data_IF_760930817533
#
_entry.id   IF_760930817533
#
_cell.length_a   1.000
_cell.length_b   1.000
_cell.length_c   1.000
_cell.angle_alpha   90.00
_cell.angle_beta   90.00
_cell.angle_gamma   90.00
#
_symmetry.space_group_name_H-M   'P 1'
#
loop_
_entity.id
_entity.type
_entity.pdbx_description
1 polymer ?
#
# COMPACT_ATOMS: atom_id res chain seq x y z
N UNK A 1 0.92 -13.39 -14.86
CA UNK A 1 1.37 -13.04 -13.82
C UNK A 1 2.25 -13.93 -12.86
N UNK A 2 3.17 -14.12 -12.55
CA UNK A 2 3.72 -14.90 -11.44
C UNK A 2 3.92 -14.41 -9.98
N UNK A 3 2.83 -15.61 -9.55
CA UNK A 3 2.28 -15.35 -8.20
C UNK A 3 2.15 -16.69 -7.70
N UNK A 4 2.26 -16.81 -6.00
CA UNK A 4 1.81 -17.70 -5.79
C UNK A 4 1.15 -17.76 -4.07
N UNK A 5 0.37 -18.82 -3.83
CA UNK A 5 -0.72 -18.83 -2.68
C UNK A 5 0.31 -18.79 -1.04
N UNK A 6 0.03 -18.26 -0.49
CA UNK A 6 1.03 -18.45 1.19
C UNK A 6 -0.61 -18.36 2.07
N UNK A 7 -0.12 -19.48 2.75
CA UNK A 7 -1.54 -19.44 4.00
C UNK A 7 -0.59 -19.39 5.04
N UNK A 8 -1.01 -18.88 6.31
CA UNK A 8 -0.27 -19.09 7.72
C UNK A 8 -1.20 -20.45 8.54
N UNK A 9 -0.61 -21.11 9.12
CA UNK A 9 -0.99 -22.40 9.22
C UNK A 9 -1.60 -21.95 11.01
N UNK A 10 -1.52 -20.76 11.69
CA UNK A 10 -2.03 -20.53 13.04
C UNK A 10 -3.42 -20.76 12.74
N UNK A 11 -4.29 -22.17 13.10
CA UNK A 11 -5.98 -21.96 12.84
C UNK A 11 -6.70 -21.14 13.01
N UNK A 12 -6.38 -20.36 14.38
CA UNK A 12 -7.17 -19.26 14.74
C UNK A 12 -6.81 -17.86 14.09
N UNK A 13 -5.64 -18.07 13.34
CA UNK A 13 -5.04 -16.62 12.76
C UNK A 13 -4.88 -16.92 10.79
N UNK A 14 -5.15 -17.69 10.78
CA UNK A 14 -5.10 -18.44 8.85
C UNK A 14 -5.65 -16.89 8.48
N UNK A 15 -4.78 -16.79 7.62
CA UNK A 15 -5.05 -15.47 6.24
C UNK A 15 -4.17 -16.06 4.73
N UNK A 16 -4.74 -15.41 4.20
CA UNK A 16 -3.97 -16.01 2.81
C UNK A 16 -3.83 -14.72 2.22
N UNK A 17 -2.42 -14.95 1.31
CA UNK A 17 -1.88 -14.28 0.71
C UNK A 17 -1.64 -14.19 -0.50
N UNK A 18 -1.26 -13.38 -1.91
CA UNK A 18 -1.23 -14.08 -3.10
C UNK A 18 0.41 -13.29 -3.38
N UNK A 19 1.53 -14.05 -2.77
CA UNK A 19 2.68 -13.08 -3.00
C UNK A 19 3.25 -13.34 -4.91
N UNK A 20 3.14 -11.88 -5.21
CA UNK A 20 3.65 -11.67 -6.63
C UNK A 20 4.78 -10.78 -6.80
N UNK A 21 5.28 -10.76 -8.37
CA UNK A 21 6.40 -10.05 -8.61
C UNK A 21 5.80 -8.53 -8.89
N UNK A 22 6.53 -7.24 -8.53
CA UNK A 22 5.79 -6.31 -9.33
C UNK A 22 5.54 -6.32 -10.49
N UNK A 23 4.10 -5.57 -10.82
CA UNK A 23 3.60 -5.69 -12.33
C UNK A 23 5.17 -5.16 -12.97
N UNK A 24 5.33 -6.16 -14.53
CA UNK A 24 5.95 -5.60 -15.56
C UNK A 24 4.94 -4.83 -16.55
N UNK A 25 5.75 -3.89 -17.28
CA UNK A 25 4.76 -3.02 -18.34
C UNK A 25 3.82 -4.40 -18.86
N UNK A 26 4.11 -5.36 -19.33
CA UNK A 26 3.42 -6.03 -20.49
C UNK A 26 2.67 -6.76 -19.13
N UNK A 27 2.99 -7.02 -17.96
CA UNK A 27 1.95 -7.75 -17.13
C UNK A 27 0.72 -7.21 -16.34
N UNK A 28 0.68 -5.73 -16.68
CA UNK A 28 -0.27 -5.08 -15.60
C UNK A 28 -1.76 -5.76 -15.87
N UNK A 29 -2.41 -6.03 -17.34
CA UNK A 29 -3.45 -6.79 -17.12
C UNK A 29 -3.59 -7.68 -16.88
N UNK A 30 -2.74 -8.49 -16.81
CA UNK A 30 -2.23 -9.84 -15.85
C UNK A 30 -2.93 -9.82 -14.54
N UNK A 31 -2.02 -8.80 -13.80
CA UNK A 31 -2.02 -8.50 -12.46
C UNK A 31 -3.41 -7.90 -12.34
N UNK A 32 -3.94 -7.24 -12.96
CA UNK A 32 -5.85 -6.91 -12.61
C UNK A 32 -6.61 -7.94 -13.03
N UNK A 33 -6.07 -8.76 -13.77
CA UNK A 33 -7.41 -9.99 -14.22
C UNK A 33 -7.36 -10.81 -12.74
N UNK A 34 -6.27 -11.11 -12.31
CA UNK A 34 -6.08 -11.99 -10.72
C UNK A 34 -6.24 -11.61 -10.09
N UNK A 35 -6.38 -9.69 -9.79
CA UNK A 35 -7.38 -9.50 -8.65
C UNK A 35 -8.62 -9.46 -8.49
N UNK A 36 -9.22 -9.26 -9.95
CA UNK A 36 -10.30 -9.26 -9.96
C UNK A 36 -11.30 -10.76 -9.82
N UNK A 37 -10.11 -11.98 -10.26
CA UNK A 37 -10.76 -13.20 -10.16
C UNK A 37 -10.96 -13.89 -9.27
N UNK A 38 -9.58 -13.55 -8.14
CA UNK A 38 -9.15 -13.69 -6.52
C UNK A 38 -10.44 -13.24 -5.64
N UNK A 39 -10.37 -12.24 -6.52
CA UNK A 39 -11.60 -11.25 -5.46
C UNK A 39 -11.03 -10.35 -4.50
N UNK A 40 -9.91 -9.61 -4.63
CA UNK A 40 -9.18 -9.16 -3.46
C UNK A 40 -9.45 -8.09 -3.63
N UNK A 41 -9.65 -7.51 -1.76
CA UNK A 41 -9.84 -6.65 -1.06
C UNK A 41 -8.30 -5.61 -0.94
N UNK A 42 -7.36 -6.16 -0.85
CA UNK A 42 -6.33 -4.97 -0.17
C UNK A 42 -4.94 -6.03 -1.09
N UNK A 43 -4.21 -4.89 -1.55
CA UNK A 43 -2.85 -5.23 -2.09
C UNK A 43 -1.78 -4.08 -1.18
N UNK A 44 -0.56 -5.05 -1.18
CA UNK A 44 0.70 -4.30 -0.51
C UNK A 44 1.59 -4.11 -1.26
N UNK A 45 1.92 -3.25 -1.71
CA UNK A 45 3.31 -2.82 -2.11
C UNK A 45 4.28 -2.04 -1.19
N UNK A 46 5.51 -2.91 -1.53
CA UNK A 46 6.41 -2.70 -0.41
C UNK A 46 7.83 -2.25 -1.05
N UNK A 47 7.58 -1.68 -1.98
CA UNK A 47 9.03 -1.24 -3.21
C UNK A 47 8.33 0.23 -3.83
N UNK A 48 9.16 1.08 -4.48
CA UNK A 48 8.58 1.82 -5.22
C UNK A 48 8.81 2.04 -6.88
N UNK A 49 8.11 2.72 -7.51
CA UNK A 49 8.20 2.30 -8.79
C UNK A 49 9.64 2.35 -9.60
N UNK A 50 10.41 3.19 -8.67
CA UNK A 50 12.14 3.48 -9.70
C UNK A 50 12.74 2.97 -8.13
N UNK A 51 14.00 3.09 -7.77
CA UNK A 51 14.92 2.74 -7.02
C UNK A 51 16.30 2.99 -7.36
N UNK A 52 16.87 3.84 -7.45
CA UNK A 52 17.92 4.44 -7.64
C UNK A 52 17.82 4.82 -9.29
N UNK A 53 17.67 4.40 -10.15
CA UNK A 53 17.58 4.27 -11.49
C UNK A 53 17.14 3.74 -12.34
N UNK A 54 16.80 1.88 -11.93
CA UNK A 54 16.29 0.97 -11.97
C UNK A 54 14.57 0.84 -11.74
N UNK A 55 14.03 0.67 -12.90
CA UNK A 55 12.58 -0.10 -12.55
C UNK A 55 12.31 -0.78 -11.96
N UNK A 56 11.48 -0.78 -11.02
CA UNK A 56 11.20 -2.09 -10.58
C UNK A 56 9.90 -2.89 -10.69
N UNK A 57 8.66 -1.38 -10.43
CA UNK A 57 7.54 -1.98 -10.78
C UNK A 57 6.94 -0.81 -11.45
N UNK A 58 6.15 -0.90 -12.56
CA UNK A 58 5.44 -0.47 -13.42
C UNK A 58 4.21 0.07 -12.61
N UNK A 59 4.08 1.06 -12.63
CA UNK A 59 2.36 1.81 -11.88
C UNK A 59 1.66 1.00 -13.01
N UNK A 60 0.56 0.27 -12.00
CA UNK A 60 -0.44 -0.17 -12.73
C UNK A 60 -1.66 -0.05 -11.76
N UNK A 61 -1.73 1.75 -10.82
CA UNK A 61 -2.88 2.16 -10.69
C UNK A 61 -3.26 3.82 -11.38
N UNK A 62 -3.96 4.11 -11.57
CA UNK A 62 -3.93 5.36 -12.49
C UNK A 62 -3.81 6.89 -11.23
N UNK A 63 -3.57 7.92 -11.79
CA UNK A 63 -2.87 9.06 -11.02
C UNK A 63 -4.67 9.49 -9.96
N UNK A 64 -4.32 10.35 -9.11
CA UNK A 64 -5.58 10.72 -8.02
C UNK A 64 -6.78 11.45 -9.03
N UNK A 65 -7.98 11.27 -8.59
CA UNK A 65 -9.26 11.55 -9.52
C UNK A 65 -8.90 11.45 -10.68
N UNK A 66 -8.55 10.48 -11.53
CA UNK A 66 -8.50 9.82 -12.41
C UNK A 66 -8.75 8.44 -13.15
N UNK A 67 -9.01 8.36 -14.13
CA UNK A 67 -9.81 6.42 -14.25
C UNK A 67 -8.85 6.05 -15.56
N UNK A 68 -8.54 5.14 -15.43
CA UNK A 68 -7.69 4.09 -16.16
C UNK A 68 -8.34 2.56 -16.78
N UNK A 69 -8.33 1.85 -17.27
CA UNK A 69 -8.85 0.61 -18.30
C UNK A 69 -7.35 -0.15 -18.34
N UNK A 70 -7.54 -1.31 -17.74
CA UNK A 70 -6.53 -2.36 -17.68
C UNK A 70 -7.85 -3.68 -17.84
N UNK A 71 -7.33 -3.92 -19.23
CA UNK A 71 -7.81 -5.29 -20.00
C UNK A 71 -9.46 -5.39 -19.53
N UNK A 72 -9.88 -5.98 -19.15
CA UNK A 72 -11.51 -6.07 -18.87
C UNK A 72 -12.04 -5.58 -17.29
N UNK A 73 -11.14 -4.66 -16.89
CA UNK A 73 -11.67 -3.72 -15.66
C UNK A 73 -11.06 -2.32 -16.01
N UNK A 74 -11.84 -1.30 -15.40
CA UNK A 74 -11.56 0.26 -15.47
C UNK A 74 -10.81 0.53 -13.44
N UNK A 75 -10.17 1.16 -13.57
CA UNK A 75 -9.81 1.19 -12.12
C UNK A 75 -9.74 2.86 -11.96
N UNK A 76 -10.42 3.59 -11.07
CA UNK A 76 -10.22 4.74 -10.77
C UNK A 76 -10.23 5.28 -9.35
N UNK A 77 -8.93 5.68 -9.33
CA UNK A 77 -8.02 6.45 -7.76
C UNK A 77 -8.84 7.58 -7.62
N UNK A 78 -9.87 6.86 -6.47
CA UNK A 78 -10.65 7.88 -5.86
C UNK A 78 -9.99 8.90 -5.06
N UNK A 79 -8.40 8.25 -3.67
CA UNK A 79 -8.37 9.09 -2.80
C UNK A 79 -6.99 8.54 -2.39
N UNK A 80 -5.78 9.54 -2.39
CA UNK A 80 -4.74 9.55 -2.10
C UNK A 80 -4.67 9.48 -0.23
N UNK A 81 -3.65 8.97 0.41
CA UNK A 81 -3.23 9.48 1.70
C UNK A 81 -1.67 9.17 1.83
N UNK A 82 -0.81 10.21 1.96
CA UNK A 82 0.67 10.38 2.35
C UNK A 82 0.85 10.34 4.02
N UNK A 83 1.65 9.40 4.29
CA UNK A 83 2.41 9.54 5.51
C UNK A 83 3.59 9.89 5.78
N UNK A 84 4.04 10.53 6.59
CA UNK A 84 5.53 10.69 6.70
C UNK A 84 6.08 10.02 8.18
N UNK A 85 7.48 10.07 8.47
CA UNK A 85 7.97 9.15 9.34
C UNK A 85 7.34 10.48 10.83
N UNK A 86 6.97 9.41 12.03
CA UNK A 86 6.66 9.80 12.91
C UNK A 86 8.05 10.57 13.68
N UNK A 87 7.74 11.99 13.72
CA UNK A 87 8.67 12.94 13.62
C UNK A 87 9.87 12.67 14.50
N UNK A 88 11.37 13.16 14.17
CA UNK A 88 12.28 13.30 14.56
C UNK A 88 12.13 14.51 15.82
N UNK A 89 12.51 13.82 16.90
CA UNK A 89 12.46 14.71 18.35
C UNK A 89 12.08 16.46 19.08
N UNK A 90 11.10 16.88 19.23
CA UNK A 90 11.00 17.78 20.22
C UNK A 90 11.59 19.08 20.21
N UNK A 91 12.08 19.71 18.98
CA UNK A 91 12.17 21.34 19.30
C UNK A 91 11.34 21.73 17.66
N UNK A 92 10.58 21.28 16.82
CA UNK A 92 9.47 22.04 15.93
C UNK A 92 8.14 21.80 16.68
N UNK A 93 8.28 20.89 17.46
CA UNK A 93 6.77 20.83 17.98
C UNK A 93 5.82 21.54 18.29
N UNK A 94 6.16 22.82 18.86
CA UNK A 94 5.03 23.85 19.25
C UNK A 94 4.75 24.66 18.22
N UNK A 95 4.80 25.16 16.57
CA UNK A 95 3.96 25.15 16.11
C UNK A 95 2.91 24.32 15.25
N UNK A 96 2.42 23.27 15.03
CA UNK A 96 1.78 22.37 14.89
C UNK A 96 0.97 21.66 15.67
N UNK A 97 1.07 21.71 16.52
CA UNK A 97 0.11 21.13 17.36
C UNK A 97 -0.93 21.79 17.75
N UNK A 98 -0.90 23.32 17.64
CA UNK A 98 -1.83 24.26 18.44
C UNK A 98 -3.32 24.48 16.81
N UNK A 99 -2.59 23.67 15.45
CA UNK A 99 -3.11 23.93 14.42
C UNK A 99 -3.72 22.61 14.08
N UNK A 100 -2.88 20.99 14.77
CA UNK A 100 -4.09 19.83 13.78
C UNK A 100 -5.71 19.54 14.64
N UNK A 101 -5.96 20.55 15.39
CA UNK A 101 -7.85 20.05 16.01
C UNK A 101 -8.59 20.31 14.80
N UNK A 102 -7.98 21.67 14.16
CA UNK A 102 -8.60 22.55 13.19
C UNK A 102 -7.99 22.25 11.48
N UNK A 103 -7.17 21.46 10.89
CA UNK A 103 -6.94 21.28 9.96
C UNK A 103 -7.76 20.34 9.25
N UNK A 104 -8.38 21.29 8.19
CA UNK A 104 -8.92 20.15 7.01
C UNK A 104 -8.21 19.38 6.38
N UNK A 105 -8.79 18.57 5.56
CA UNK A 105 -7.98 17.56 5.07
C UNK A 105 -7.48 18.20 3.63
N UNK A 106 -6.85 19.29 3.43
CA UNK A 106 -6.09 19.81 2.49
C UNK A 106 -4.96 20.02 2.92
N UNK A 107 -4.33 19.79 4.16
CA UNK A 107 -3.36 20.12 4.89
C UNK A 107 -2.14 18.64 5.09
N UNK A 108 -3.11 17.39 4.55
CA UNK A 108 -2.36 16.12 4.05
C UNK A 108 -1.51 16.54 2.36
N UNK A 109 -1.84 17.16 1.94
CA UNK A 109 -1.56 17.37 1.06
C UNK A 109 0.31 17.57 0.77
N UNK A 110 0.96 18.25 1.43
CA UNK A 110 1.87 19.53 1.75
C UNK A 110 3.33 18.65 1.90
N UNK A 111 3.11 17.16 1.92
CA UNK A 111 4.35 16.11 2.12
C UNK A 111 4.89 16.08 0.87
N UNK A 112 5.96 16.19 0.37
CA UNK A 112 7.03 15.84 -0.78
C UNK A 112 7.00 14.68 -0.72
N UNK A 113 7.11 13.87 -2.51
CA UNK A 113 7.14 12.50 -2.67
C UNK A 113 8.16 11.49 -1.62
N UNK A 114 9.36 12.72 -1.52
CA UNK A 114 10.50 12.41 -0.86
C UNK A 114 10.75 12.19 0.52
N UNK A 115 9.65 12.89 1.59
CA UNK A 115 9.07 12.64 2.75
C UNK A 115 8.11 11.98 2.93
N UNK A 116 7.73 11.05 1.72
CA UNK A 116 6.50 10.02 2.37
C UNK A 116 6.94 8.49 2.56
N UNK A 117 7.12 7.93 3.89
CA UNK A 117 7.16 6.70 4.56
C UNK A 117 6.40 5.40 3.76
N UNK A 118 4.96 6.15 3.45
CA UNK A 118 4.33 4.82 3.06
C UNK A 118 2.80 5.76 2.41
N UNK A 119 1.90 5.17 1.60
CA UNK A 119 0.64 5.53 0.66
C UNK A 119 -0.72 4.51 0.94
N UNK A 120 -1.47 4.91 1.15
CA UNK A 120 -2.79 4.84 1.35
C UNK A 120 -3.70 5.33 0.31
N UNK A 121 -4.32 4.25 -0.74
CA UNK A 121 -5.08 4.71 -2.23
C UNK A 121 -6.25 3.94 -1.82
N UNK A 122 -7.36 4.31 -2.07
CA UNK A 122 -8.79 4.04 -2.39
C UNK A 122 -8.81 3.81 -4.03
N UNK A 123 -8.70 2.69 -4.29
CA UNK A 123 -9.14 2.46 -5.80
C UNK A 123 -10.65 1.42 -6.28
N UNK A 124 -11.39 2.41 -6.68
CA UNK A 124 -12.75 2.04 -7.30
C UNK A 124 -12.42 1.06 -8.42
N UNK A 125 -12.77 -0.27 -8.63
CA UNK A 125 -12.56 -0.97 -9.51
C UNK A 125 -13.94 -1.62 -10.19
N UNK A 126 -14.08 -1.10 -11.64
CA UNK A 126 -15.74 -1.36 -12.23
C UNK A 126 -15.03 -2.54 -13.15
N UNK A 127 -16.25 -3.99 -13.32
CA UNK A 127 -15.91 -4.72 -13.59
C UNK A 127 -16.64 -4.43 -15.60
N UNK A 128 -16.45 -5.16 -16.55
CA UNK A 128 -17.01 -5.19 -17.65
C UNK A 128 -18.69 -5.46 -17.86
N UNK A 129 -18.85 -6.00 -16.26
CA UNK A 129 -20.43 -6.43 -16.01
C UNK A 129 -21.12 -5.12 -15.14
N UNK A 130 -20.72 -4.41 -15.11
CA UNK A 130 -21.46 -3.20 -14.51
C UNK A 130 -20.77 -3.30 -13.03
N UNK A 131 -20.44 -4.39 -11.98
CA UNK A 131 -20.00 -4.29 -10.89
C UNK A 131 -18.86 -3.61 -10.43
N UNK A 132 -19.01 -2.86 -9.68
CA UNK A 132 -17.99 -2.38 -9.19
C UNK A 132 -17.83 -2.23 -7.28
N UNK A 133 -16.41 -2.58 -7.13
CA UNK A 133 -15.96 -2.44 -5.69
C UNK A 133 -14.85 -1.97 -5.33
N UNK A 134 -14.58 -1.40 -4.00
CA UNK A 134 -13.28 -0.47 -3.82
C UNK A 134 -12.59 -1.58 -2.75
N UNK A 135 -10.92 -1.26 -3.76
CA UNK A 135 -9.74 -1.66 -2.26
C UNK A 135 -9.09 -0.92 -2.04
N UNK A 136 -7.97 -1.40 -1.21
CA UNK A 136 -7.35 -0.15 -0.25
C UNK A 136 -6.15 -0.78 -1.28
N UNK A 137 -5.13 -0.42 -1.97
CA UNK A 137 -3.64 -0.41 -1.86
C UNK A 137 -2.75 0.56 -1.11
N UNK A 138 -1.94 0.17 -0.56
CA UNK A 138 -0.88 0.59 0.31
C UNK A 138 0.35 0.68 -0.09
N UNK A 139 1.38 0.93 0.10
CA UNK A 139 2.45 1.33 -0.84
C UNK A 139 3.46 2.00 0.30
N UNK A 140 4.55 0.96 0.71
CA UNK A 140 5.35 0.93 1.23
C UNK A 140 6.51 2.11 0.98
N UNK A 141 7.39 2.63 1.20
CA UNK A 141 8.53 3.77 0.47
C UNK A 141 9.40 3.78 0.96
N UNK A 142 9.49 3.97 2.07
CA UNK A 142 10.52 3.77 3.35
C UNK A 142 11.92 3.12 3.41
N UNK A 143 11.84 2.14 2.30
CA UNK A 143 13.12 1.21 2.33
C UNK A 143 14.03 1.76 2.02
N UNK A 144 15.38 1.56 2.12
CA UNK A 144 16.72 2.29 1.95
C UNK A 144 16.94 1.31 0.15
N UNK A 145 17.42 2.12 -0.51
CA UNK A 145 18.02 1.65 -1.38
C UNK A 145 19.11 0.27 -1.56
N UNK A 146 19.50 0.64 -0.44
CA UNK A 146 20.77 -1.03 -0.26
C UNK A 146 20.51 -1.62 1.46
N UNK A 147 19.86 -1.33 2.19
CA UNK A 147 19.56 -1.61 3.56
C UNK A 147 18.60 -3.05 3.85
N UNK A 148 18.22 -4.08 4.21
CA UNK A 148 17.40 -4.95 5.25
C UNK A 148 17.25 -4.31 6.11
N UNK A 149 15.86 -4.02 6.70
CA UNK A 149 15.60 -3.65 8.05
C UNK A 149 16.25 -3.84 9.54
N UNK A 150 17.12 -5.08 9.21
CA UNK A 150 17.49 -6.27 10.05
C UNK A 150 18.81 -5.75 10.31
N UNK A 151 19.81 -5.00 9.30
CA UNK A 151 21.16 -4.44 9.72
C UNK A 151 21.29 -3.88 10.94
N UNK A 152 20.31 -3.95 12.37
CA UNK A 152 20.27 -3.50 13.07
C UNK A 152 21.81 -2.53 13.60
N UNK A 153 21.72 -1.35 13.73
CA UNK A 153 23.19 -0.44 14.50
C UNK A 153 21.35 0.87 14.18
N UNK A 154 22.16 1.66 15.45
CA UNK A 154 21.02 3.04 16.39
C UNK A 154 20.50 4.09 15.60
N UNK A 155 20.41 3.88 14.10
CA UNK A 155 20.16 4.40 13.20
C UNK A 155 18.87 3.75 12.58
N UNK A 156 18.54 2.92 13.10
CA UNK A 156 17.49 1.81 12.37
C UNK A 156 16.51 1.77 12.86
N UNK A 157 16.14 2.18 14.62
CA UNK A 157 14.87 2.08 15.10
C UNK A 157 13.59 2.49 14.38
N UNK A 158 14.17 3.91 13.67
CA UNK A 158 13.16 4.59 12.84
C UNK A 158 12.38 3.97 11.87
N UNK A 159 13.10 3.29 10.65
CA UNK A 159 12.37 2.62 9.79
C UNK A 159 11.92 1.10 10.23
N UNK A 160 12.10 1.04 11.33
CA UNK A 160 11.60 -0.47 11.90
C UNK A 160 9.95 0.12 12.65
N UNK A 161 9.99 1.23 13.11
CA UNK A 161 8.80 2.04 13.71
C UNK A 161 7.59 2.19 12.78
N UNK A 162 8.22 2.75 12.07
CA UNK A 162 7.76 2.83 10.26
C UNK A 162 6.94 1.66 9.64
N UNK A 163 7.47 0.51 9.31
CA UNK A 163 7.05 -0.30 8.87
C UNK A 163 6.50 -1.21 10.29
N UNK A 164 6.38 -1.42 11.33
CA UNK A 164 5.43 -1.50 12.53
C UNK A 164 4.22 -1.10 12.11
N UNK A 165 4.33 0.32 11.87
CA UNK A 165 2.98 1.09 12.38
C UNK A 165 2.40 0.99 10.90
N UNK A 166 2.42 0.85 9.80
CA UNK A 166 2.43 0.49 8.60
C UNK A 166 1.32 -0.88 8.80
N UNK A 167 1.91 -2.16 9.26
CA UNK A 167 1.40 -3.68 9.41
C UNK A 167 0.11 -3.32 10.17
N UNK A 168 0.50 -2.45 11.24
CA UNK A 168 -0.36 -2.60 12.14
C UNK A 168 -1.65 -2.09 11.66
N UNK A 169 -1.16 -0.61 10.96
CA UNK A 169 -2.57 -0.26 10.51
C UNK A 169 -3.82 -1.36 9.11
N UNK A 170 -2.80 -1.90 8.78
CA UNK A 170 -3.14 -3.10 7.69
C UNK A 170 -3.78 -3.82 8.42
N UNK A 171 -3.42 -4.52 9.68
CA UNK A 171 -3.85 -5.55 10.56
C UNK A 171 -5.15 -4.85 11.62
N UNK A 172 -5.33 -3.51 11.35
CA UNK A 172 -6.52 -3.07 12.11
C UNK A 172 -7.63 -3.15 11.12
N UNK A 173 -7.44 -2.66 10.05
CA UNK A 173 -8.69 -2.54 8.64
C UNK A 173 -9.35 -4.22 8.20
N UNK A 174 -7.95 -4.75 8.54
CA UNK A 174 -8.15 -6.50 8.57
C UNK A 174 -8.12 -7.25 9.59
N UNK A 175 -8.54 -7.07 10.76
CA UNK A 175 -8.43 -7.92 11.60
C UNK A 175 -8.30 -9.39 11.66
N UNK A 176 -7.62 -10.41 11.92
CA UNK A 176 -7.31 -11.52 11.87
C UNK A 176 -8.35 -12.14 12.99
N UNK A 177 -9.00 -13.64 12.38
CA UNK A 177 -9.63 -14.45 13.03
C UNK A 177 -10.78 -14.16 12.93
N UNK A 178 -11.63 -13.02 11.70
CA UNK A 178 -12.95 -13.04 11.97
C UNK A 178 -13.69 -13.65 10.54
N UNK A 179 -13.16 -14.04 9.75
CA UNK A 179 -13.77 -15.06 8.74
C UNK A 179 -13.20 -15.90 8.01
N UNK A 180 -12.91 -17.06 8.17
CA UNK A 180 -12.24 -17.99 7.26
C UNK A 180 -12.02 -18.36 5.39
N UNK A 181 -13.43 -17.26 5.22
CA UNK A 181 -13.41 -16.73 3.49
C UNK A 181 -13.55 -15.49 3.54
N UNK A 182 -12.58 -14.99 4.08
CA UNK A 182 -11.65 -13.42 4.30
C UNK A 182 -11.20 -13.55 2.62
N UNK A 183 -11.17 -12.10 1.56
CA UNK A 183 -10.65 -12.22 0.14
C UNK A 183 -9.22 -12.26 0.77
N UNK A 184 -8.00 -12.70 -0.03
CA UNK A 184 -6.66 -12.58 0.06
C UNK A 184 -6.41 -11.64 -0.22
N UNK A 185 -5.20 -11.39 0.45
CA UNK A 185 -4.26 -9.85 0.35
C UNK A 185 -3.28 -10.38 -0.79
N UNK A 186 -3.25 -9.33 -1.97
CA UNK A 186 -1.94 -9.82 -2.39
C UNK A 186 -0.82 -8.33 -2.40
N UNK A 187 0.35 -9.02 -2.05
CA UNK A 187 2.02 -8.94 -1.27
C UNK A 187 2.90 -8.89 -2.68
#
# INVERSE_FOLDING_TARGET
MNANRVRTHYEQYAREYIATQGPLPLTVNDFWHMVQQETVQCIVMITREVEATKNKCARYWPDLHTTKQYGTVTVENMNETKFGPPQMSSSGMRALRTLSSSLSSSQQFLLNDDDCSYRLRTLRITAENGRSWDILHWQYLAWGDHDSPLTINQRDNAQLGILLEFFERIAHLYPIGTNPDAAPMVV
#
